data_IF_860186438800
#
_entry.id   IF_860186438800
#
_cell.length_a   1.000
_cell.length_b   1.000
_cell.length_c   1.000
_cell.angle_alpha   90.00
_cell.angle_beta   90.00
_cell.angle_gamma   90.00
#
_symmetry.space_group_name_H-M   'P 1'
#
loop_
_entity.id
_entity.type
_entity.pdbx_description
1 polymer ?
#
# COMPACT_ATOMS: atom_id res chain seq x y z
N UNK A 1 18.30 10.21 4.33
CA UNK A 1 17.95 9.35 3.71
C UNK A 1 16.61 9.93 3.17
N UNK A 2 15.85 9.62 1.91
CA UNK A 2 14.60 10.13 1.84
C UNK A 2 13.62 8.56 1.28
N UNK A 3 12.22 9.10 1.25
CA UNK A 3 11.63 8.14 1.52
C UNK A 3 11.04 8.04 -0.11
N UNK A 4 11.21 6.54 -0.38
CA UNK A 4 10.49 5.95 -1.86
C UNK A 4 9.39 6.99 -2.30
N UNK A 5 8.99 7.12 -3.52
CA UNK A 5 7.94 7.40 -4.21
C UNK A 5 6.96 6.39 -4.46
N UNK A 6 6.22 6.72 -3.99
CA UNK A 6 4.91 5.08 -4.14
C UNK A 6 4.64 5.13 -6.12
N UNK A 7 4.75 4.03 -6.45
CA UNK A 7 4.30 4.07 -7.93
C UNK A 7 3.18 3.76 -8.41
N UNK A 8 2.25 4.02 -7.32
CA UNK A 8 0.52 4.60 -7.77
C UNK A 8 0.48 5.72 -7.83
N UNK A 9 1.01 6.39 -6.78
CA UNK A 9 0.31 8.07 -7.12
C UNK A 9 1.78 8.77 -6.98
N UNK A 10 2.84 8.64 -6.90
CA UNK A 10 3.78 9.69 -6.88
C UNK A 10 4.35 10.04 -5.22
N UNK A 11 3.68 10.21 -4.52
CA UNK A 11 3.71 10.43 -3.38
C UNK A 11 4.58 9.68 -2.47
N UNK A 12 5.35 10.85 -1.87
CA UNK A 12 6.19 10.31 -0.94
C UNK A 12 5.96 8.65 -0.29
N UNK A 13 5.92 7.74 0.51
CA UNK A 13 5.95 6.86 1.47
C UNK A 13 6.60 7.37 2.90
N UNK A 14 5.91 7.83 3.26
CA UNK A 14 6.50 8.27 4.70
C UNK A 14 5.92 7.27 5.70
N UNK A 15 4.49 6.97 4.90
CA UNK A 15 3.78 5.99 6.35
C UNK A 15 3.22 4.72 5.48
N UNK A 16 3.58 3.12 5.59
CA UNK A 16 3.24 2.44 4.95
C UNK A 16 2.46 1.71 6.13
N UNK A 17 1.18 1.11 5.55
CA UNK A 17 0.16 0.53 6.54
C UNK A 17 0.23 -0.99 6.01
N UNK A 18 -0.30 -1.43 7.53
CA UNK A 18 -0.28 -2.59 7.58
C UNK A 18 -1.42 -3.62 7.84
N UNK A 19 -1.94 -4.10 6.53
CA UNK A 19 -3.56 -4.29 6.36
C UNK A 19 -4.31 -5.40 6.28
N UNK A 20 -3.38 -6.44 7.41
CA UNK A 20 -4.24 -7.65 7.34
C UNK A 20 -5.60 -8.24 6.84
N UNK A 21 -6.46 -7.11 7.08
CA UNK A 21 -7.97 -7.37 6.51
C UNK A 21 -8.72 -6.49 5.45
N UNK A 22 -8.02 -5.45 5.03
CA UNK A 22 -8.69 -4.50 4.22
C UNK A 22 -9.06 -3.45 4.91
N UNK A 23 -9.83 -2.34 4.54
CA UNK A 23 -10.09 -1.06 4.76
C UNK A 23 -11.93 -0.80 4.65
N UNK A 24 -12.58 0.58 5.21
CA UNK A 24 -13.67 0.73 5.20
C UNK A 24 -13.78 2.27 4.78
N UNK A 25 -14.34 1.91 3.59
CA UNK A 25 -14.15 3.25 2.71
C UNK A 25 -15.79 3.69 3.02
N UNK A 26 -15.98 5.16 3.11
CA UNK A 26 -17.36 5.72 3.30
C UNK A 26 -17.69 6.18 1.91
N UNK A 27 -18.38 5.76 0.60
CA UNK A 27 -18.61 6.13 -0.38
C UNK A 27 -19.59 7.40 -0.57
N UNK A 28 -20.81 8.17 0.87
CA UNK A 28 -21.32 9.24 0.51
C UNK A 28 -22.55 8.44 1.28
N UNK A 29 -22.79 6.94 1.17
CA UNK A 29 -23.97 6.49 1.61
C UNK A 29 -23.78 5.67 2.65
N UNK A 30 -22.53 4.45 2.45
CA UNK A 30 -22.35 3.42 3.75
C UNK A 30 -21.28 3.18 3.18
N UNK A 31 -20.88 2.62 4.63
CA UNK A 31 -19.39 1.68 4.71
C UNK A 31 -19.39 0.92 3.65
N UNK A 32 -18.43 0.62 3.46
CA UNK A 32 -18.15 -0.31 2.16
C UNK A 32 -16.56 -1.14 2.40
N UNK A 33 -16.67 -2.14 2.72
CA UNK A 33 -15.40 -2.97 2.65
C UNK A 33 -14.73 -3.25 1.66
N UNK A 34 -13.10 -2.70 1.55
CA UNK A 34 -12.49 -2.82 0.37
C UNK A 34 -10.68 -3.39 0.90
N UNK A 35 -10.33 -3.79 0.06
CA UNK A 35 -8.78 -4.40 0.32
C UNK A 35 -8.02 -3.46 -0.50
N UNK A 36 -6.59 -3.48 -0.16
CA UNK A 36 -5.07 -3.09 -0.66
C UNK A 36 -4.54 -4.39 -1.28
N UNK A 37 -5.42 -5.49 -1.39
CA UNK A 37 -4.31 -6.39 -1.59
C UNK A 37 -4.88 -6.90 -3.00
N UNK A 38 -3.66 -7.52 -3.95
CA UNK A 38 -4.13 -7.80 -5.47
C UNK A 38 -4.23 -9.40 -5.46
N UNK A 39 -3.47 -10.11 -4.63
CA UNK A 39 -3.81 -11.17 -4.52
C UNK A 39 -4.52 -11.68 -2.81
N UNK A 40 -4.78 -12.94 -3.14
CA UNK A 40 -5.07 -13.53 -1.48
C UNK A 40 -4.25 -13.67 -0.58
N UNK A 41 -3.73 -12.82 -0.28
CA UNK A 41 -2.69 -12.61 1.32
C UNK A 41 -2.93 -12.56 2.01
N UNK A 42 -2.18 -12.68 3.42
CA UNK A 42 -2.33 -12.11 4.96
C UNK A 42 -1.44 -10.61 4.79
N UNK A 43 -2.15 -9.87 5.10
CA UNK A 43 -1.29 -8.52 5.32
C UNK A 43 -0.73 -7.96 3.99
N UNK A 44 -1.45 -7.17 3.24
CA UNK A 44 -0.46 -6.42 2.00
C UNK A 44 -0.11 -5.61 3.09
N UNK A 45 1.35 -4.62 2.58
CA UNK A 45 1.31 -3.36 2.80
C UNK A 45 1.23 -2.20 1.74
N UNK A 46 0.57 -1.16 2.05
CA UNK A 46 -0.27 -0.28 1.54
C UNK A 46 0.17 1.17 1.25
N UNK A 47 -0.04 2.05 0.49
CA UNK A 47 0.30 3.30 0.82
C UNK A 47 -0.24 3.71 1.44
N UNK A 48 -0.41 4.95 2.08
CA UNK A 48 -0.90 5.37 3.08
C UNK A 48 -1.93 6.45 1.97
N UNK A 49 -1.47 7.36 1.52
CA UNK A 49 -2.59 7.90 0.52
C UNK A 49 -3.44 7.25 -0.24
N UNK A 50 -2.97 6.46 -1.28
CA UNK A 50 -4.18 5.78 -2.53
C UNK A 50 -4.27 4.64 -2.02
N UNK A 51 -3.59 3.86 -1.02
CA UNK A 51 -4.23 2.54 -0.57
C UNK A 51 -4.18 1.17 -1.30
N UNK A 52 -3.33 1.59 -2.42
CA UNK A 52 -2.80 0.63 -3.26
C UNK A 52 -1.42 -0.54 -2.69
N UNK A 53 -1.71 -1.28 -2.89
CA UNK A 53 -0.73 -2.69 -2.21
C UNK A 53 0.55 -2.59 -3.20
N UNK A 54 1.87 -2.30 -2.12
CA UNK A 54 3.06 -2.09 -2.30
C UNK A 54 3.96 -2.77 -2.46
N UNK A 55 3.02 -4.02 -2.84
CA UNK A 55 4.22 -5.21 -3.25
C UNK A 55 5.29 -5.65 -5.06
N UNK A 56 6.47 -5.82 -4.66
CA UNK A 56 7.04 -6.56 -3.03
C UNK A 56 7.70 -5.86 -2.49
N UNK A 57 7.18 -4.77 -2.27
CA UNK A 57 8.29 -3.91 -1.26
C UNK A 57 8.19 -4.16 0.40
N UNK A 58 9.08 -4.22 0.56
CA UNK A 58 8.62 -4.35 2.86
C UNK A 58 9.44 -3.09 2.87
N UNK A 59 8.68 -2.26 4.38
CA UNK A 59 9.70 -1.14 4.66
C UNK A 59 10.75 -1.29 5.04
N UNK A 60 11.37 -2.69 5.45
CA UNK A 60 12.49 -3.02 6.15
C UNK A 60 13.72 -3.31 4.98
N UNK A 61 12.88 -3.39 3.74
CA UNK A 61 13.73 -3.54 2.42
C UNK A 61 14.20 -2.28 1.74
N UNK A 62 15.65 -1.94 2.25
CA UNK A 62 15.65 -0.49 1.81
C UNK A 62 16.26 -0.07 0.84
N UNK A 63 15.64 -0.90 -0.43
CA UNK A 63 16.21 -0.39 -1.71
C UNK A 63 15.34 -0.57 -2.61
N UNK A 64 15.30 0.57 -3.93
CA UNK A 64 14.66 1.15 -4.73
C UNK A 64 14.30 0.13 -5.59
N UNK A 65 14.98 -1.04 -5.56
CA UNK A 65 15.09 -2.33 -7.01
C UNK A 65 13.48 -2.92 -6.40
N UNK A 66 12.89 -2.77 -4.97
CA UNK A 66 11.86 -3.88 -4.66
C UNK A 66 10.74 -2.90 -4.93
N UNK A 67 10.82 -2.30 -5.50
CA UNK A 67 9.29 -0.89 -5.89
C UNK A 67 8.90 -1.27 -7.58
N UNK A 68 9.99 -1.87 -8.42
CA UNK A 68 9.54 -1.78 -9.61
C UNK A 68 10.09 -3.69 -9.97
N UNK A 69 9.24 -4.35 -9.14
CA UNK A 69 9.36 -5.70 -9.93
C UNK A 69 8.20 -5.96 -10.49
N UNK A 70 8.92 -6.41 -12.03
CA UNK A 70 7.66 -6.37 -13.08
C UNK A 70 6.89 -8.00 -12.54
#
# INVERSE_FOLDING_TARGET
MQPMACPHCGEPLDQVLDLPYGYWEWDGERYNLKSTADTVNVAPWACNNCLRSLRPFHPQDVTAASLTGT
#
